data_IF_403757083595
#
_entry.id   IF_403757083595
#
_cell.length_a   1.000
_cell.length_b   1.000
_cell.length_c   1.000
_cell.angle_alpha   90.00
_cell.angle_beta   90.00
_cell.angle_gamma   90.00
#
_symmetry.space_group_name_H-M   'P 1'
#
loop_
_entity.id
_entity.type
_entity.pdbx_description
1 polymer ?
#
# COMPACT_ATOMS: atom_id res chain seq x y z
N UNK A 1 -14.45 3.74 10.69
CA UNK A 1 -13.65 5.20 9.40
C UNK A 1 -13.09 6.42 9.87
N UNK A 2 -13.15 6.81 10.75
CA UNK A 2 -12.48 8.06 11.27
C UNK A 2 -10.65 7.53 11.25
N UNK A 3 -10.61 6.46 11.80
CA UNK A 3 -9.68 5.51 12.32
C UNK A 3 -8.48 5.28 11.04
N UNK A 4 -9.61 4.39 9.50
CA UNK A 4 -8.91 4.09 8.39
C UNK A 4 -8.66 5.67 7.60
N UNK A 5 -9.83 6.50 7.45
CA UNK A 5 -9.03 7.71 7.39
C UNK A 5 -8.24 8.22 6.91
N UNK A 6 -7.16 8.41 8.68
CA UNK A 6 -6.08 8.56 9.32
C UNK A 6 -5.27 7.45 8.62
N UNK A 7 -5.27 6.81 8.81
CA UNK A 7 -4.60 5.83 8.53
C UNK A 7 -3.97 5.83 6.61
N UNK A 8 -5.13 6.34 6.23
CA UNK A 8 -5.10 6.60 4.44
C UNK A 8 -4.10 7.91 4.24
N UNK A 9 -3.79 8.48 4.83
CA UNK A 9 -2.79 9.56 5.16
C UNK A 9 -0.83 8.74 5.64
N UNK A 10 -1.06 8.16 6.38
CA UNK A 10 0.09 7.82 7.00
C UNK A 10 0.15 6.48 5.97
N UNK A 11 -0.28 5.94 5.55
CA UNK A 11 0.10 4.72 4.34
C UNK A 11 0.74 5.90 2.92
N UNK A 12 -0.41 7.02 2.58
CA UNK A 12 -0.05 7.29 1.42
C UNK A 12 1.52 7.98 1.60
N UNK A 13 1.64 8.58 3.16
CA UNK A 13 3.10 9.52 3.33
C UNK A 13 4.35 8.07 3.16
N UNK A 14 3.93 6.91 3.76
CA UNK A 14 4.40 6.07 3.85
C UNK A 14 5.17 5.34 2.36
N UNK A 15 4.05 5.52 1.28
CA UNK A 15 4.32 4.99 -0.08
C UNK A 15 4.99 6.37 -0.71
N UNK A 16 4.99 7.14 -0.80
CA UNK A 16 5.51 8.51 -1.33
C UNK A 16 7.21 8.70 -0.67
N UNK A 17 7.34 8.56 0.56
CA UNK A 17 8.56 9.21 0.72
C UNK A 17 9.34 7.92 1.47
N UNK A 18 8.48 6.95 1.87
CA UNK A 18 9.36 6.06 2.76
C UNK A 18 10.10 5.41 1.61
N UNK A 19 9.90 4.83 0.48
CA UNK A 19 10.70 4.18 -0.58
C UNK A 19 11.77 5.19 -1.63
N UNK A 20 11.71 6.50 -1.28
CA UNK A 20 12.72 7.26 -1.80
C UNK A 20 13.45 7.80 -0.60
N UNK A 21 12.73 7.84 0.55
CA UNK A 21 13.86 7.92 1.83
C UNK A 21 14.93 7.05 2.09
N UNK A 22 14.54 5.82 1.60
CA UNK A 22 14.98 4.47 1.81
C UNK A 22 15.88 4.32 0.91
N UNK A 23 15.72 4.94 -0.39
CA UNK A 23 16.54 4.25 -2.20
C UNK A 23 16.96 4.97 -2.73
N UNK A 24 16.41 6.60 -2.43
CA UNK A 24 17.01 8.10 -3.11
C UNK A 24 16.38 7.68 -4.38
N UNK A 25 16.18 8.93 -5.06
CA UNK A 25 15.37 9.11 -6.18
C UNK A 25 16.58 8.68 -7.53
N UNK A 26 17.75 8.76 -7.05
CA UNK A 26 18.58 7.70 -8.38
C UNK A 26 18.38 6.03 -8.79
N UNK A 27 17.30 5.40 -7.77
CA UNK A 27 16.61 4.03 -7.92
C UNK A 27 15.79 4.09 -9.16
N UNK A 28 15.28 5.18 -9.32
CA UNK A 28 14.34 5.56 -10.91
C UNK A 28 15.61 4.79 -11.54
N UNK A 29 16.74 5.43 -12.00
CA UNK A 29 17.45 4.47 -12.81
C UNK A 29 17.87 2.83 -12.69
N UNK A 30 17.24 1.94 -11.74
CA UNK A 30 17.82 0.59 -11.32
C UNK A 30 16.48 -0.01 -11.80
N UNK A 31 15.55 0.45 -11.04
CA UNK A 31 14.16 -0.11 -11.30
C UNK A 31 12.89 1.11 -10.61
N UNK A 32 12.68 1.70 -12.30
CA UNK A 32 11.47 2.48 -12.39
C UNK A 32 10.10 2.12 -11.93
N UNK A 33 9.58 0.45 -12.36
CA UNK A 33 8.49 0.20 -12.05
C UNK A 33 8.16 0.06 -10.85
N UNK A 34 9.25 -0.18 -9.88
CA UNK A 34 8.33 -0.41 -8.30
C UNK A 34 8.27 1.44 -8.21
N UNK A 35 9.22 2.22 -8.39
CA UNK A 35 9.30 3.32 -7.83
C UNK A 35 7.94 3.45 -8.30
N UNK A 36 7.35 3.79 -9.18
CA UNK A 36 5.87 3.89 -10.26
C UNK A 36 5.17 3.67 -9.27
N UNK A 37 5.27 2.39 -9.04
CA UNK A 37 4.16 2.07 -7.95
C UNK A 37 3.64 2.27 -6.56
N UNK A 38 4.94 2.60 -6.18
CA UNK A 38 5.07 3.04 -4.54
C UNK A 38 3.95 4.41 -4.92
N UNK A 39 4.33 5.46 -5.59
CA UNK A 39 4.08 6.65 -5.69
C UNK A 39 1.91 6.77 -6.36
N UNK A 40 2.11 5.74 -7.04
CA UNK A 40 0.41 5.68 -7.68
C UNK A 40 -0.35 4.84 -6.58
N UNK A 41 0.44 3.85 -5.86
CA UNK A 41 -0.24 3.67 -4.56
C UNK A 41 -0.58 5.58 -3.60
N UNK A 42 0.42 5.48 -3.45
CA UNK A 42 0.27 6.79 -2.47
C UNK A 42 -0.91 7.67 -2.96
N UNK A 43 -0.56 8.37 -3.91
CA UNK A 43 -1.42 9.62 -5.06
C UNK A 43 -2.67 8.53 -5.20
N UNK A 44 -3.09 7.28 -5.19
CA UNK A 44 -4.15 6.97 -5.12
C UNK A 44 -5.06 7.04 -3.71
N UNK A 45 -4.25 6.66 -2.86
CA UNK A 45 -4.68 7.01 -1.45
C UNK A 45 -5.27 8.31 -0.86
N UNK A 46 -4.05 9.06 -1.34
CA UNK A 46 -4.27 10.61 -1.20
C UNK A 46 -5.61 10.97 -2.05
N UNK A 47 -5.97 10.65 -3.17
CA UNK A 47 -7.06 10.89 -4.03
C UNK A 47 -8.24 10.96 -3.44
N UNK A 48 -7.85 9.48 -2.88
CA UNK A 48 -9.45 8.64 -2.25
C UNK A 48 -9.53 9.28 -0.97
N UNK A 49 -8.44 10.04 0.53
CA UNK A 49 -9.07 10.20 1.28
C UNK A 49 -9.41 11.64 1.14
N UNK A 50 -8.82 12.85 -0.02
CA UNK A 50 -9.36 13.82 -0.31
C UNK A 50 -11.04 13.26 -0.96
N UNK A 51 -11.39 12.77 -2.06
CA UNK A 51 -12.91 12.38 -2.33
C UNK A 51 -13.59 12.13 -1.28
N UNK A 52 -12.74 11.55 -0.19
CA UNK A 52 -13.91 11.06 1.57
C UNK A 52 -13.82 12.74 2.25
N UNK A 53 -13.24 13.39 2.23
CA UNK A 53 -13.19 14.76 2.89
C UNK A 53 -14.07 15.68 2.42
N UNK A 54 -14.32 15.82 0.88
CA UNK A 54 -15.65 16.61 0.17
C UNK A 54 -17.16 15.73 0.49
N UNK A 55 -16.98 14.94 0.78
CA UNK A 55 -18.33 14.09 1.26
C UNK A 55 -19.05 13.42 0.21
N UNK A 56 -18.30 13.41 -0.48
CA UNK A 56 -18.82 12.66 -2.06
C UNK A 56 -19.28 11.29 -2.13
N UNK A 57 -20.40 10.92 -2.42
CA UNK A 57 -20.78 9.70 -2.51
C UNK A 57 -19.92 8.36 -3.11
N UNK A 58 -19.42 8.77 -3.96
CA UNK A 58 -18.46 7.67 -4.47
C UNK A 58 -16.87 7.45 -3.58
N UNK A 59 -16.76 8.10 -2.77
CA UNK A 59 -15.97 8.46 -1.72
C UNK A 59 -15.60 6.87 -0.80
N UNK A 60 -16.81 6.03 -0.08
CA UNK A 60 -16.72 4.55 0.14
C UNK A 60 -16.33 3.77 -0.72
N UNK A 61 -16.84 4.14 -1.82
CA UNK A 61 -15.92 3.15 -3.19
C UNK A 61 -14.73 3.52 -3.33
N UNK A 62 -14.47 4.52 -3.81
CA UNK A 62 -12.85 5.23 -3.77
C UNK A 62 -11.68 4.99 -3.05
N UNK A 63 -12.69 4.85 -1.80
CA UNK A 63 -11.56 4.39 -0.42
C UNK A 63 -11.34 2.97 -0.44
N UNK A 64 -12.47 2.11 -0.57
CA UNK A 64 -12.12 0.62 -0.93
C UNK A 64 -11.23 0.12 -2.17
N UNK A 65 -11.28 1.17 -3.13
CA UNK A 65 -10.60 0.58 -4.73
C UNK A 65 -9.06 1.14 -4.28
N UNK A 66 -8.71 2.26 -3.36
CA UNK A 66 -7.33 2.67 -3.21
C UNK A 66 -6.77 1.80 -2.09
N UNK A 67 -7.21 1.10 -1.15
CA UNK A 67 -6.75 0.32 -0.29
C UNK A 67 -6.96 -1.37 -0.90
N UNK A 68 -7.36 -1.66 -2.03
CA UNK A 68 -7.52 -3.09 -2.85
C UNK A 68 -6.17 -2.99 -3.31
N UNK A 69 -5.98 -1.60 -4.41
CA UNK A 69 -4.73 -1.57 -5.55
C UNK A 69 -3.68 -1.23 -4.42
N UNK A 70 -3.35 -1.16 -3.07
CA UNK A 70 -2.29 -0.64 -2.14
C UNK A 70 -2.14 -1.98 -1.06
N UNK A 71 -2.84 -3.17 -1.52
CA UNK A 71 -3.26 -4.31 -0.90
C UNK A 71 -2.58 -5.33 -2.19
N UNK A 72 -2.97 -4.93 -3.43
CA UNK A 72 -2.57 -5.98 -4.13
C UNK A 72 -0.76 -5.31 -4.61
N UNK A 73 -0.36 -4.14 -4.91
CA UNK A 73 0.79 -3.56 -4.50
C UNK A 73 1.81 -4.55 -3.56
N UNK A 74 1.15 -4.32 -2.59
CA UNK A 74 2.30 -4.61 -1.06
C UNK A 74 2.67 -6.06 -0.85
N UNK A 75 1.37 -6.47 -1.50
CA UNK A 75 1.52 -8.35 -1.52
C UNK A 75 2.75 -8.84 -2.50
N UNK A 76 2.72 -8.73 -3.85
CA UNK A 76 3.72 -9.13 -4.32
C UNK A 76 5.26 -8.79 -4.06
N UNK A 77 5.36 -7.87 -3.19
CA UNK A 77 6.87 -7.41 -2.58
C UNK A 77 7.11 -8.50 -1.45
N UNK A 78 5.91 -8.63 -1.07
CA UNK A 78 6.13 -9.33 0.32
C UNK A 78 6.34 -10.95 -0.27
N UNK A 79 5.30 -10.97 -0.79
CA UNK A 79 5.45 -12.87 -1.43
C UNK A 79 6.64 -13.02 -1.80
N UNK A 80 7.15 -12.23 -3.09
CA UNK A 80 8.55 -12.43 -3.48
C UNK A 80 9.75 -12.55 -2.50
N UNK A 81 9.55 -11.54 -0.90
CA UNK A 81 11.29 -11.23 -0.53
C UNK A 81 10.75 -12.72 0.55
N UNK A 82 9.37 -13.20 0.78
CA UNK A 82 9.36 -14.42 1.52
C UNK A 82 9.95 -15.39 0.92
N UNK A 83 9.36 -15.84 -0.35
CA UNK A 83 10.02 -17.13 -1.10
C UNK A 83 11.36 -16.67 -1.48
N UNK A 84 11.85 -15.89 -1.41
CA UNK A 84 13.34 -16.21 -1.73
C UNK A 84 14.14 -16.26 -0.15
N UNK A 85 13.95 -15.68 0.11
CA UNK A 85 14.13 -16.19 1.90
C UNK A 85 13.82 -17.60 2.06
N UNK A 86 12.89 -18.36 1.78
CA UNK A 86 12.29 -19.67 2.20
C UNK A 86 13.27 -20.72 1.24
N UNK A 87 13.88 -19.96 -0.35
CA UNK A 87 14.71 -21.14 -1.01
C UNK A 87 16.06 -20.42 -0.57
N UNK A 88 16.79 -19.74 0.15
CA UNK A 88 17.78 -19.33 0.52
C UNK A 88 18.63 -18.56 -0.80
N UNK A 89 17.74 -18.06 -1.69
CA UNK A 89 18.19 -17.49 -2.75
C UNK A 89 18.26 -15.82 -2.84
N UNK A 90 18.98 -15.19 -3.43
CA UNK A 90 19.31 -13.85 -3.42
C UNK A 90 18.11 -13.18 -4.34
N UNK A 91 17.42 -12.41 -3.97
CA UNK A 91 16.02 -11.94 -4.66
C UNK A 91 16.39 -11.12 -5.92
N UNK A 92 17.53 -9.95 -5.38
CA UNK A 92 18.55 -9.20 -6.01
C UNK A 92 19.89 -9.07 -6.07
N UNK A 93 19.99 -8.57 -7.24
CA UNK A 93 21.53 -8.64 -6.92
C UNK A 93 22.34 -7.16 -6.31
N UNK A 94 21.53 -6.35 -6.51
CA UNK A 94 21.56 -5.30 -5.68
C UNK A 94 20.79 -5.43 -3.77
N UNK A 95 20.20 -6.08 -3.79
CA UNK A 95 20.19 -6.99 -2.01
C UNK A 95 20.26 -8.22 -1.90
N UNK A 96 21.46 -8.38 -1.87
CA UNK A 96 22.25 -10.20 -1.90
C UNK A 96 21.46 -10.52 -0.77
N UNK A 97 21.30 -10.00 0.34
CA UNK A 97 20.61 -10.81 1.38
C UNK A 97 19.04 -10.18 1.66
N UNK A 98 18.27 -10.90 1.76
CA UNK A 98 16.55 -10.60 2.35
C UNK A 98 16.50 -10.75 3.32
N UNK A 99 16.78 -9.54 4.28
CA UNK A 99 16.64 -9.51 5.91
C UNK A 99 15.28 -9.61 6.35
N UNK A 100 15.21 -10.87 7.07
CA UNK A 100 14.15 -11.07 7.74
C UNK A 100 13.29 -10.13 8.31
N UNK A 101 13.90 -8.51 8.64
CA UNK A 101 13.58 -7.48 9.49
C UNK A 101 12.58 -6.78 8.30
N UNK A 102 13.03 -6.99 6.59
CA UNK A 102 12.53 -6.04 5.55
C UNK A 102 10.73 -7.50 5.41
N UNK A 103 11.10 -8.22 5.63
CA UNK A 103 10.10 -9.24 5.44
C UNK A 103 9.04 -9.31 6.27
N UNK A 104 9.22 -9.00 7.48
CA UNK A 104 8.52 -8.40 8.68
C UNK A 104 7.66 -7.13 8.56
N UNK A 105 8.35 -6.40 7.54
CA UNK A 105 7.92 -4.92 7.93
C UNK A 105 7.14 -4.42 6.76
N UNK A 106 7.69 -5.27 5.60
CA UNK A 106 6.60 -5.62 4.47
C UNK A 106 4.94 -6.78 4.36
N UNK A 107 5.16 -7.07 5.64
CA UNK A 107 4.22 -8.29 6.08
C UNK A 107 2.97 -7.31 6.67
N UNK A 108 3.67 -6.59 8.14
CA UNK A 108 3.09 -5.51 8.51
C UNK A 108 2.26 -4.39 7.89
N UNK A 109 2.96 -4.27 7.09
CA UNK A 109 2.55 -3.15 6.08
C UNK A 109 1.18 -3.60 5.29
N UNK A 110 1.68 -5.06 4.82
CA UNK A 110 0.31 -5.72 3.75
C UNK A 110 -0.94 -5.75 5.10
N UNK A 111 -1.05 -6.12 5.94
CA UNK A 111 -1.77 -6.33 7.05
C UNK A 111 -2.61 -5.29 7.92
N UNK A 112 -2.01 -4.28 7.66
CA UNK A 112 -2.97 -2.85 8.04
C UNK A 112 -3.45 -3.15 6.32
N UNK A 113 -2.94 -2.79 5.41
CA UNK A 113 -3.53 -2.44 4.13
C UNK A 113 -4.52 -3.55 3.88
N UNK A 114 -4.74 -4.84 4.10
CA UNK A 114 -5.87 -5.53 4.45
C UNK A 114 -6.83 -5.37 4.89
N UNK A 115 -6.33 -5.10 6.56
CA UNK A 115 -7.38 -4.57 7.62
C UNK A 115 -7.68 -3.03 7.09
N UNK A 116 -7.51 -2.14 6.42
CA UNK A 116 -7.94 -1.37 6.23
C UNK A 116 -8.96 -1.28 5.10
N UNK A 117 -8.92 -2.24 3.98
CA UNK A 117 -9.72 -2.67 3.43
C UNK A 117 -11.14 -3.08 3.77
N UNK A 118 -10.72 -4.30 4.79
CA UNK A 118 -11.94 -4.54 4.97
C UNK A 118 -13.04 -4.20 5.75
N UNK A 119 -12.52 -3.30 6.30
CA UNK A 119 -12.80 -2.51 7.43
C UNK A 119 -13.57 -1.63 6.28
N UNK A 120 -13.18 -1.28 5.57
CA UNK A 120 -14.26 0.15 4.20
C UNK A 120 -15.02 -1.08 3.62
N UNK A 121 -14.59 -1.83 3.40
CA UNK A 121 -16.13 -2.74 2.15
C UNK A 121 -17.10 -3.07 3.72
N UNK A 122 -16.66 -3.46 4.67
CA UNK A 122 -17.61 -3.72 5.60
C UNK A 122 -18.60 -1.97 6.01
N UNK A 123 -18.19 -1.20 5.54
CA UNK A 123 -18.47 -0.29 6.28
C UNK A 123 -19.46 0.32 4.67
N UNK A 124 -19.21 -0.18 3.59
CA UNK A 124 -19.93 0.06 2.56
C UNK A 124 -21.20 -0.87 2.27
N UNK A 125 -20.60 -2.10 3.17
CA UNK A 125 -22.14 -3.20 3.06
C UNK A 125 -22.95 -2.20 4.04
N UNK A 126 -23.02 -1.66 5.22
CA UNK A 126 -23.63 -1.65 6.19
C UNK A 126 -24.32 -0.27 5.68
N UNK A 127 -24.17 0.75 4.92
CA UNK A 127 -24.62 1.80 4.10
C UNK A 127 -26.08 1.25 3.53
N UNK A 128 -27.25 1.44 3.56
CA UNK A 128 -28.78 1.13 3.00
C UNK A 128 -28.15 2.08 1.85
N UNK A 129 -28.78 1.16 0.87
CA UNK A 129 -28.61 1.68 -0.53
C UNK A 129 -30.14 2.78 -0.03
N UNK A 130 -29.27 3.83 -0.76
CA UNK A 130 -30.58 5.50 -0.98
C UNK A 130 -30.64 4.68 -2.56
N UNK A 131 -31.91 4.11 -2.77
CA UNK A 131 -32.67 3.76 -4.14
C UNK A 131 -32.98 5.32 -4.45
#
# INVERSE_FOLDING_TARGET
>A
MKVVYWFTYVMAFVFLVGETARRGIGYFSVNATTMIEDYLCGAFLLFAAWVWSKGYDIAPKMMAAAWAFATGGMFVPFAAHLEAWLRDETFRPDHPHTDIASIILKGVILAVCLACLVVTLRHNNNKPSRA
#
